data_IF_081597014945
#
_entry.id   IF_081597014945
#
_cell.length_a   1.000
_cell.length_b   1.000
_cell.length_c   1.000
_cell.angle_alpha   90.00
_cell.angle_beta   90.00
_cell.angle_gamma   90.00
#
_symmetry.space_group_name_H-M   'P 1'
#
loop_
_entity.id
_entity.type
_entity.pdbx_description
1 polymer ?
#
# COMPACT_ATOMS: atom_id res chain seq x y z
N UNK A 1 -3.64 13.49 -2.33
CA UNK A 1 -4.51 13.55 -0.95
C UNK A 1 -4.36 12.22 -0.12
N UNK A 2 -4.64 11.49 -1.08
CA UNK A 2 -4.68 10.06 -0.56
C UNK A 2 -3.64 8.88 -0.27
N UNK A 3 -2.17 9.57 -1.14
CA UNK A 3 -0.95 8.64 -1.15
C UNK A 3 0.05 8.50 0.04
N UNK A 4 -0.22 7.22 0.21
CA UNK A 4 0.58 6.74 1.65
C UNK A 4 -0.73 5.47 2.07
N UNK A 5 -1.96 5.77 1.80
CA UNK A 5 -3.16 5.27 2.38
C UNK A 5 -3.23 3.66 2.17
N UNK A 6 -3.51 3.23 3.35
CA UNK A 6 -3.85 1.42 2.88
C UNK A 6 -4.52 0.92 2.44
N UNK A 7 -4.45 0.10 1.30
CA UNK A 7 -5.28 -0.66 0.51
C UNK A 7 -5.48 -1.87 1.60
N UNK A 8 -6.52 -2.30 2.39
CA UNK A 8 -6.69 -3.82 3.25
C UNK A 8 -7.70 -4.51 2.50
N UNK A 9 -7.48 -6.04 2.47
CA UNK A 9 -8.06 -7.30 2.20
C UNK A 9 -8.41 -8.23 3.19
N UNK A 10 -9.32 -8.59 3.92
CA UNK A 10 -9.70 -9.24 4.95
C UNK A 10 -8.68 -8.98 6.03
N UNK A 11 -8.64 -6.99 6.64
CA UNK A 11 -8.28 -7.26 7.72
C UNK A 11 -6.52 -6.88 7.51
N UNK A 12 -6.16 -7.58 6.27
CA UNK A 12 -4.72 -7.23 6.36
C UNK A 12 -4.16 -6.05 5.13
N UNK A 13 -3.50 -5.16 5.31
CA UNK A 13 -2.69 -4.31 4.64
C UNK A 13 -1.89 -4.77 3.27
N UNK A 14 -2.36 -5.18 1.98
CA UNK A 14 -1.92 -5.11 1.25
C UNK A 14 -1.28 -4.44 0.36
N UNK A 15 -1.68 -3.12 -0.07
CA UNK A 15 -1.10 -2.28 -0.60
C UNK A 15 -1.01 -0.95 -0.27
N UNK A 16 0.16 0.41 -0.52
CA UNK A 16 -0.03 1.41 -0.02
C UNK A 16 -0.59 2.24 -1.31
N UNK A 17 -1.39 3.21 -1.18
CA UNK A 17 -1.74 3.98 -2.57
C UNK A 17 -0.56 4.90 -3.40
N UNK A 18 -0.07 4.42 -3.96
CA UNK A 18 0.98 5.57 -4.88
C UNK A 18 0.47 6.83 -5.04
N UNK A 19 -0.60 6.27 -6.93
CA UNK A 19 -1.11 7.02 -7.58
C UNK A 19 -2.69 7.07 -8.07
N UNK A 20 -2.93 8.02 -8.24
CA UNK A 20 -4.66 7.70 -9.47
C UNK A 20 -4.33 8.46 -10.68
N UNK A 21 -4.68 7.98 -11.64
CA UNK A 21 -4.80 8.34 -13.22
C UNK A 21 -5.96 9.68 -12.91
N UNK A 22 -5.85 10.59 -13.54
CA UNK A 22 -6.95 11.54 -13.90
C UNK A 22 -7.84 11.07 -14.98
N UNK A 23 -7.84 9.88 -15.63
CA UNK A 23 -8.71 9.37 -16.49
C UNK A 23 -9.77 8.62 -15.98
N UNK A 24 -10.45 9.09 -16.13
CA UNK A 24 -12.35 8.12 -15.41
C UNK A 24 -12.08 6.30 -15.65
N UNK A 25 -12.66 5.53 -14.83
CA UNK A 25 -12.28 4.39 -14.80
C UNK A 25 -10.82 3.75 -14.80
N UNK A 26 -9.39 4.73 -14.90
CA UNK A 26 -8.28 3.58 -14.17
C UNK A 26 -8.32 3.14 -12.67
N UNK A 27 -7.77 2.03 -12.52
CA UNK A 27 -7.63 1.67 -11.47
C UNK A 27 -6.68 2.71 -10.66
N UNK A 28 -6.77 2.28 -9.10
CA UNK A 28 -5.73 3.35 -8.29
C UNK A 28 -4.32 2.07 -8.31
N UNK A 29 -3.21 2.75 -8.17
CA UNK A 29 -1.61 2.45 -8.66
C UNK A 29 -1.38 1.93 -6.87
N UNK A 30 -0.94 0.88 -6.16
CA UNK A 30 -0.68 0.90 -4.99
C UNK A 30 0.89 -0.06 -5.16
N UNK A 31 1.43 0.42 -4.19
CA UNK A 31 2.84 -0.34 -4.03
C UNK A 31 2.62 -1.52 -3.44
N UNK A 32 2.69 -3.07 -3.67
CA UNK A 32 2.58 -4.27 -3.11
C UNK A 32 3.17 -4.37 -1.98
N UNK A 33 2.55 -4.50 -0.56
CA UNK A 33 3.48 -4.56 0.47
C UNK A 33 4.45 -5.92 0.70
N UNK A 34 3.46 -6.69 -0.20
CA UNK A 34 4.64 -7.93 0.13
C UNK A 34 6.31 -8.03 -0.16
N UNK A 35 6.33 -7.49 -1.78
CA UNK A 35 7.58 -6.93 -2.00
C UNK A 35 8.57 -6.53 -1.32
N UNK A 36 8.21 -5.56 -0.02
CA UNK A 36 8.75 -4.55 0.45
C UNK A 36 9.11 -5.33 2.00
N UNK A 37 8.68 -6.48 2.13
CA UNK A 37 8.49 -7.15 3.72
C UNK A 37 9.93 -6.61 4.45
N UNK A 38 11.40 -7.50 3.35
CA UNK A 38 12.33 -7.49 3.84
C UNK A 38 12.92 -6.03 4.01
N UNK A 39 12.70 -4.85 3.86
CA UNK A 39 13.20 -3.54 3.76
C UNK A 39 12.51 -2.97 5.30
N UNK A 40 10.65 -3.71 5.47
CA UNK A 40 10.14 -2.75 6.46
C UNK A 40 10.33 -3.82 7.78
N UNK A 41 10.31 -5.12 7.88
CA UNK A 41 10.71 -5.64 8.81
C UNK A 41 11.47 -5.35 9.87
N UNK A 42 12.65 -5.13 9.69
CA UNK A 42 13.54 -4.36 10.39
C UNK A 42 13.35 -3.49 10.73
N UNK A 43 12.66 -2.48 10.64
CA UNK A 43 12.36 -1.33 11.29
C UNK A 43 10.55 -1.54 12.42
N UNK A 44 9.57 -2.39 12.13
CA UNK A 44 8.81 -2.66 12.83
C UNK A 44 8.94 -3.52 14.17
N UNK A 45 9.19 -2.51 15.15
CA UNK A 45 9.32 -3.50 16.69
C UNK A 45 7.54 -3.79 17.54
N UNK A 46 7.43 -4.99 17.56
CA UNK A 46 6.45 -5.46 18.15
C UNK A 46 7.10 -5.05 19.72
N UNK A 47 6.44 -4.41 20.72
CA UNK A 47 6.23 -4.23 21.79
C UNK A 47 6.07 -5.70 22.48
#
# INVERSE_FOLDING_TARGET
GDSGGPLICNGVVIGVLSFISDRLGAPAYYSDVSQYREFIDPFITTE
#
